data_IF_670148491872
#
_entry.id   IF_670148491872
#
_cell.length_a   1.000
_cell.length_b   1.000
_cell.length_c   1.000
_cell.angle_alpha   90.00
_cell.angle_beta   90.00
_cell.angle_gamma   90.00
#
_symmetry.space_group_name_H-M   'P 1'
#
loop_
_entity.id
_entity.type
_entity.pdbx_description
1 polymer ?
#
# COMPACT_ATOMS: atom_id res chain seq x y z
N UNK A 1 0.78 -0.85 10.40
CA UNK A 1 0.12 0.24 9.41
C UNK A 1 -1.37 0.04 8.85
N UNK A 2 -2.11 0.94 8.38
CA UNK A 2 -3.31 0.34 7.40
C UNK A 2 -2.81 0.57 5.98
N UNK A 3 -2.85 -0.44 5.07
CA UNK A 3 -2.82 -0.55 3.44
C UNK A 3 -3.65 -0.70 2.64
N UNK A 4 -4.22 -0.49 1.54
CA UNK A 4 -4.93 -1.46 0.56
C UNK A 4 -4.31 -2.45 -0.01
N UNK A 5 -4.17 -3.69 -0.13
CA UNK A 5 -3.84 -4.83 -0.64
C UNK A 5 -4.69 -5.36 -1.80
N UNK A 6 -4.10 -5.94 -2.72
CA UNK A 6 -4.73 -6.90 -3.83
C UNK A 6 -4.49 -8.11 -3.60
N UNK A 7 -5.47 -9.14 -2.82
CA UNK A 7 -5.28 -10.79 -2.73
C UNK A 7 -5.49 -11.52 -3.60
N UNK A 8 -6.13 -11.04 -4.82
CA UNK A 8 -6.37 -11.36 -5.80
C UNK A 8 -6.58 -10.89 -7.11
N UNK A 9 -6.71 -11.15 -7.81
CA UNK A 9 -6.47 -10.79 -9.46
C UNK A 9 -8.00 -10.44 -9.85
N UNK A 10 -7.97 -9.05 -10.21
CA UNK A 10 -8.92 -8.29 -10.82
C UNK A 10 -9.89 -7.14 -11.31
N UNK A 11 -11.05 -6.85 -10.98
CA UNK A 11 -11.74 -4.83 -11.02
C UNK A 11 -10.60 -3.88 -9.93
N UNK A 12 -11.57 -2.94 -9.33
CA UNK A 12 -10.65 -2.43 -7.86
C UNK A 12 -11.78 -3.42 -7.04
N UNK A 13 -12.58 -3.74 -7.23
CA UNK A 13 -13.55 -4.10 -6.15
C UNK A 13 -12.66 -5.27 -5.45
N UNK A 14 -11.61 -6.13 -5.74
CA UNK A 14 -10.54 -6.93 -5.00
C UNK A 14 -10.24 -6.25 -4.06
N UNK A 15 -9.99 -5.00 -3.98
CA UNK A 15 -9.09 -4.10 -3.15
C UNK A 15 -9.43 -4.01 -1.64
N UNK A 16 -8.61 -4.03 -0.88
CA UNK A 16 -8.85 -4.66 1.02
C UNK A 16 -8.26 -3.58 1.85
N UNK A 17 -8.73 -3.15 2.38
CA UNK A 17 -8.19 -2.42 3.91
C UNK A 17 -7.81 -3.79 5.08
N UNK A 18 -6.60 -3.73 5.03
CA UNK A 18 -5.90 -4.35 5.91
C UNK A 18 -4.73 -3.60 6.45
N UNK A 19 -4.81 -4.18 7.99
CA UNK A 19 -3.42 -4.13 8.41
C UNK A 19 -2.24 -4.70 8.22
N UNK A 20 -1.29 -4.14 8.19
CA UNK A 20 0.22 -4.70 7.43
C UNK A 20 1.14 -3.97 8.84
N UNK A 21 2.69 -4.77 8.38
CA UNK A 21 3.55 -4.53 9.46
C UNK A 21 3.90 -2.72 9.21
N UNK A 22 4.62 -2.32 9.43
CA UNK A 22 5.53 -1.34 9.32
C UNK A 22 7.05 -1.46 8.66
N UNK A 23 6.91 -0.89 7.86
CA UNK A 23 8.00 -1.27 6.83
C UNK A 23 9.14 -0.95 7.51
N UNK A 24 10.34 -1.28 8.04
CA UNK A 24 11.61 -1.12 8.30
C UNK A 24 12.86 -0.30 6.98
N UNK A 25 13.28 0.85 6.73
CA UNK A 25 14.03 0.46 5.44
C UNK A 25 15.57 0.00 5.74
N UNK A 26 15.90 -0.35 4.61
CA UNK A 26 17.33 -1.27 4.48
C UNK A 26 18.48 0.19 4.36
N UNK A 27 19.66 -0.23 3.95
CA UNK A 27 20.72 1.15 3.44
C UNK A 27 19.93 1.40 2.20
N UNK A 28 20.10 2.65 1.84
CA UNK A 28 19.62 3.80 0.93
C UNK A 28 18.62 3.71 0.47
N UNK A 29 17.34 3.16 1.46
CA UNK A 29 15.83 3.50 1.55
C UNK A 29 15.18 4.28 2.96
N UNK A 30 14.11 5.02 2.34
CA UNK A 30 13.21 5.71 3.50
C UNK A 30 12.53 5.30 3.49
N UNK A 31 11.88 4.95 4.81
CA UNK A 31 10.76 4.67 4.77
C UNK A 31 9.51 6.38 4.86
N UNK A 32 8.36 6.58 4.60
CA UNK A 32 7.74 7.93 4.59
C UNK A 32 6.14 7.47 5.31
N UNK A 33 6.49 8.82 5.94
CA UNK A 33 4.71 8.52 6.45
C UNK A 33 3.69 9.07 5.16
N UNK A 34 2.59 8.13 4.87
CA UNK A 34 1.87 8.19 3.95
C UNK A 34 1.03 9.52 3.83
N UNK A 35 0.34 10.81 3.75
CA UNK A 35 -0.12 11.31 4.15
C UNK A 35 -1.64 11.16 2.62
N UNK A 36 -1.42 11.29 1.64
CA UNK A 36 -1.89 11.36 0.49
C UNK A 36 -0.91 10.11 -0.55
N UNK A 37 -2.36 9.39 -1.33
CA UNK A 37 -1.95 8.99 -2.08
C UNK A 37 -2.58 8.90 -3.71
N UNK A 38 -1.83 8.64 -4.63
CA UNK A 38 -2.76 8.85 -6.20
C UNK A 38 -2.97 7.54 -6.48
N UNK A 39 -4.22 7.98 -6.74
CA UNK A 39 -5.66 6.62 -7.83
C UNK A 39 -5.21 6.88 -9.01
N UNK A 40 -4.51 6.38 -10.05
CA UNK A 40 -4.58 6.36 -11.44
C UNK A 40 -5.13 5.27 -12.45
N UNK A 41 -5.60 5.88 -13.69
CA UNK A 41 -5.56 4.23 -14.45
C UNK A 41 -4.49 3.78 -14.99
N UNK A 42 -4.57 2.40 -15.43
CA UNK A 42 -3.29 1.83 -15.76
C UNK A 42 -4.05 0.55 -16.93
#
# INVERSE_FOLDING_TARGET
MRAVTIPEFGSADVLRLADVPIPEPGPGEVAVDVAYAGANFA
#
